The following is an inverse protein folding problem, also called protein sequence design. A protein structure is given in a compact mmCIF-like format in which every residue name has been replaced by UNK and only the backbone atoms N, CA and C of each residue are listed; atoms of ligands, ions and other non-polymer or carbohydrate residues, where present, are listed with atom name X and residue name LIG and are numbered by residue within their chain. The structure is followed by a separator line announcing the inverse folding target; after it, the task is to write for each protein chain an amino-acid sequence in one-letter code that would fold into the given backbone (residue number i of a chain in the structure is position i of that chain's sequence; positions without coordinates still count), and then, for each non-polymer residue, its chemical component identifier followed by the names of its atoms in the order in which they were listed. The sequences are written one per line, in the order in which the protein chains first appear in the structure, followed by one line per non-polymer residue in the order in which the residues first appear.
data_IF_476906129950
#
_entry.id   IF_476906129950
#
_cell.length_a   1.000
_cell.length_b   1.000
_cell.length_c   1.000
_cell.angle_alpha   90.00
_cell.angle_beta   90.00
_cell.angle_gamma   90.00
#
_symmetry.space_group_name_H-M   'P 1'
#
loop_
_entity.id
_entity.type
_entity.pdbx_description
1 polymer ?
#
# COMPACT_ATOMS: atom_id res chain seq x y z
N UNK A 1 -1.68 5.88 -21.42
CA UNK A 1 -1.41 6.40 -20.29
C UNK A 1 -1.65 5.41 -18.78
N UNK A 2 -0.44 5.99 -18.07
CA UNK A 2 0.01 4.84 -17.08
C UNK A 2 -1.75 5.04 -15.94
N UNK A 3 -2.41 4.05 -15.43
CA UNK A 3 -3.36 3.94 -14.47
C UNK A 3 -3.00 4.48 -13.39
N UNK A 4 -1.50 4.44 -12.72
CA UNK A 4 -1.32 5.32 -11.81
C UNK A 4 -0.53 6.70 -11.87
N UNK A 5 -0.65 8.12 -11.37
CA UNK A 5 -0.13 9.03 -10.77
C UNK A 5 0.92 8.92 -10.14
N UNK A 6 2.33 8.88 -10.82
CA UNK A 6 3.31 9.03 -9.83
C UNK A 6 3.87 10.17 -9.16
N UNK A 7 3.81 10.00 -7.80
CA UNK A 7 4.24 11.83 -7.13
C UNK A 7 6.00 11.48 -6.46
N UNK A 8 6.48 12.62 -7.19
CA UNK A 8 7.85 12.68 -6.48
C UNK A 8 7.54 13.43 -5.66
N UNK A 9 8.44 13.03 -4.71
CA UNK A 9 9.05 13.71 -3.18
C UNK A 9 8.19 13.56 -2.11
N UNK A 10 6.74 12.78 -2.50
CA UNK A 10 5.66 11.74 -1.97
C UNK A 10 5.80 10.90 -1.14
N UNK A 11 5.04 10.97 0.31
CA UNK A 11 4.65 9.73 1.31
C UNK A 11 4.56 8.28 0.82
N UNK A 12 3.82 8.52 -0.56
CA UNK A 12 3.34 7.07 -1.14
C UNK A 12 3.81 6.91 -2.30
N UNK A 13 4.00 7.71 -3.08
CA UNK A 13 4.84 7.90 -4.04
C UNK A 13 4.07 7.38 -5.26
N UNK A 14 2.68 6.86 -5.58
CA UNK A 14 1.84 6.46 -6.36
C UNK A 14 1.00 6.74 -5.84
N UNK A 15 -0.35 7.07 -6.76
CA UNK A 15 -2.08 6.89 -6.50
C UNK A 15 -2.28 6.86 -7.49
N UNK A 16 -3.73 5.72 -7.51
CA UNK A 16 -4.54 5.22 -8.43
C UNK A 16 -5.40 6.60 -9.26
N UNK A 17 -5.47 6.64 -10.72
CA UNK A 17 -6.26 7.47 -10.80
C UNK A 17 -7.92 6.99 -11.13
N UNK A 18 -8.57 6.08 -10.12
CA UNK A 18 -9.96 5.78 -10.16
C UNK A 18 -9.76 5.29 -8.64
N UNK A 19 -11.11 4.89 -7.77
CA UNK A 19 -11.20 4.46 -6.90
C UNK A 19 -11.28 3.01 -7.11
N UNK A 20 -10.38 2.14 -6.05
CA UNK A 20 -10.02 1.12 -5.58
C UNK A 20 -11.28 1.01 -4.51
N UNK A 21 -11.94 -0.67 -4.72
CA UNK A 21 -13.48 -1.20 -4.73
C UNK A 21 -12.61 -2.26 -3.54
N UNK A 22 -13.14 -3.05 -2.99
CA UNK A 22 -13.14 -4.22 -2.60
C UNK A 22 -13.09 -5.40 -3.23
N UNK A 23 -13.12 -6.27 -3.11
CA UNK A 23 -13.77 -7.00 -4.30
C UNK A 23 -14.78 -8.19 -3.65
N UNK A 24 -14.36 -8.26 -2.19
CA UNK A 24 -15.74 -8.95 -1.23
C UNK A 24 -16.74 -8.22 -0.94
N UNK A 25 -16.52 -6.81 -0.54
CA UNK A 25 -17.41 -5.95 -0.22
C UNK A 25 -18.12 -4.64 -0.47
N UNK A 26 -17.01 -4.32 -1.92
CA UNK A 26 -17.25 -2.96 -2.30
C UNK A 26 -16.79 -1.58 -1.67
N UNK A 27 -16.46 -1.73 -0.55
CA UNK A 27 -15.85 -0.80 -0.06
C UNK A 27 -14.65 -0.11 -0.39
N UNK A 28 -14.43 1.22 -0.50
CA UNK A 28 -13.46 1.68 -1.02
C UNK A 28 -11.99 1.25 -0.27
N UNK A 29 -11.02 1.37 -1.26
CA UNK A 29 -9.83 0.65 -0.29
C UNK A 29 -8.64 1.85 0.11
N UNK A 30 -8.39 1.79 1.70
CA UNK A 30 -7.48 2.82 1.62
C UNK A 30 -6.02 2.52 1.60
N UNK A 31 -4.87 3.37 1.39
CA UNK A 31 -3.40 3.00 1.44
C UNK A 31 -2.69 2.83 2.82
N UNK A 32 -2.42 1.38 2.29
CA UNK A 32 -1.84 0.65 4.02
C UNK A 32 -0.13 0.94 4.14
N UNK A 33 0.67 0.19 2.79
CA UNK A 33 2.06 0.20 2.56
C UNK A 33 2.27 0.66 1.32
N UNK A 34 3.94 0.54 1.47
CA UNK A 34 4.17 1.27 -0.17
C UNK A 34 5.87 1.31 0.18
N UNK A 35 6.69 0.39 -0.84
CA UNK A 35 7.84 -0.13 -1.07
C UNK A 35 8.92 0.15 -2.24
N UNK A 36 9.36 0.56 -2.49
CA UNK A 36 10.48 0.85 -3.36
C UNK A 36 11.64 -0.39 -3.65
N UNK A 37 11.54 -1.52 -4.81
CA UNK A 37 12.29 -2.28 -4.91
C UNK A 37 13.28 -1.96 -6.20
N UNK A 38 14.51 -2.53 -5.86
CA UNK A 38 15.51 -2.55 -7.29
C UNK A 38 15.41 -3.98 -7.70
N UNK A 39 15.12 -3.58 -9.00
CA UNK A 39 15.33 -5.58 -9.58
C UNK A 39 16.75 -5.71 -9.94
N UNK A 40 17.35 -6.23 -9.46
CA UNK A 40 18.80 -7.00 -9.84
C UNK A 40 19.26 -7.39 -11.27
N UNK A 41 18.16 -8.33 -11.47
CA UNK A 41 18.73 -9.05 -12.72
C UNK A 41 18.32 -8.11 -13.86
N UNK A 42 17.42 -7.24 -14.17
CA UNK A 42 17.45 -5.94 -15.02
C UNK A 42 18.11 -4.62 -14.84
N UNK A 43 18.49 -4.26 -13.23
CA UNK A 43 18.31 -3.27 -12.90
C UNK A 43 17.46 -2.19 -13.51
N UNK A 44 15.82 -2.68 -13.31
CA UNK A 44 14.69 -1.91 -13.14
C UNK A 44 14.27 -1.56 -12.16
N UNK A 45 13.43 -0.48 -11.75
CA UNK A 45 12.81 -0.31 -10.74
C UNK A 45 11.74 -0.66 -10.40
N UNK A 46 11.22 -0.45 -9.16
CA UNK A 46 9.23 -0.83 -8.69
C UNK A 46 8.92 -0.25 -7.54
N UNK A 47 7.94 0.16 -7.85
CA UNK A 47 6.73 0.53 -6.75
C UNK A 47 6.08 -0.12 -6.13
N UNK A 48 5.71 -0.56 -5.10
CA UNK A 48 4.44 -1.61 -4.65
C UNK A 48 3.97 -0.77 -3.49
N UNK A 49 2.88 -0.33 -4.11
CA UNK A 49 1.65 0.42 -3.25
C UNK A 49 0.57 -0.86 -3.22
N UNK A 50 0.41 -1.05 -1.80
CA UNK A 50 -0.99 -1.58 -1.32
C UNK A 50 -1.64 -0.85 -0.35
N UNK A 51 -2.96 -1.52 -0.76
CA UNK A 51 -4.15 -1.03 -0.20
C UNK A 51 -4.90 -2.08 0.29
N UNK A 52 -5.75 -1.87 1.65
CA UNK A 52 -6.18 -2.53 2.23
C UNK A 52 -7.98 -1.97 2.61
N UNK A 53 -8.73 -3.27 2.59
CA UNK A 53 -10.51 -2.63 2.74
C UNK A 53 -10.69 -2.69 4.85
N UNK A 54 -10.66 -1.00 5.04
CA UNK A 54 -10.91 -1.13 6.30
C UNK A 54 -12.92 -2.42 6.95
N UNK A 55 -13.63 -2.58 6.13
CA UNK A 55 -14.14 -3.38 6.77
C UNK A 55 -14.35 -4.91 6.60
N UNK A 56 -13.48 -5.36 5.48
CA UNK A 56 -13.69 -6.85 5.62
C UNK A 56 -11.53 -7.61 6.40
N UNK A 57 -10.98 -6.44 6.02
CA UNK A 57 -9.25 -6.57 5.65
C UNK A 57 -8.75 -7.07 5.03
N UNK A 58 -9.42 -7.47 3.73
CA UNK A 58 -9.06 -7.27 2.54
C UNK A 58 -7.77 -6.94 1.99
N UNK A 59 -6.45 -6.89 1.88
CA UNK A 59 -4.92 -6.29 1.16
C UNK A 59 -4.92 -6.84 0.08
N UNK A 60 -4.65 -5.91 -1.00
CA UNK A 60 -3.76 -5.97 -2.18
C UNK A 60 -2.61 -5.03 -2.37
N UNK A 61 -2.06 -5.39 -3.39
CA UNK A 61 -0.28 -5.12 -3.28
C UNK A 61 -0.21 -4.87 -5.27
N UNK A 62 0.03 -3.55 -5.75
CA UNK A 62 0.16 -3.53 -7.06
C UNK A 62 1.43 -2.98 -6.99
N UNK A 63 1.82 -3.80 -8.47
CA UNK A 63 3.58 -3.17 -8.44
C UNK A 63 3.49 -2.61 -9.90
N UNK A 64 4.14 -1.39 -9.69
CA UNK A 64 4.30 -0.28 -10.51
C UNK A 64 5.53 -0.14 -11.51
N UNK A 65 5.96 -0.44 -12.09
CA UNK A 65 7.03 0.18 -13.12
C UNK A 65 8.01 1.44 -12.85
N UNK A 66 8.42 1.90 -12.27
CA UNK A 66 9.09 3.50 -12.74
C UNK A 66 9.95 3.38 -13.17
N UNK A 67 10.61 4.88 -13.06
CA UNK A 67 11.39 5.15 -13.89
C UNK A 67 12.92 5.36 -12.80
N UNK A 68 14.24 5.60 -12.49
CA UNK A 68 15.36 5.37 -11.96
C UNK A 68 15.06 6.67 -11.06
N UNK A 69 14.77 7.66 -12.38
CA UNK A 69 14.30 9.45 -11.51
C UNK A 69 13.50 9.35 -10.51
N UNK A 70 12.02 8.79 -10.66
CA UNK A 70 10.84 8.37 -9.81
C UNK A 70 11.56 7.99 -8.41
N UNK A 71 12.22 7.04 -8.72
CA UNK A 71 12.52 5.90 -7.54
C UNK A 71 13.73 6.58 -6.57
N UNK A 72 14.85 7.08 -7.19
CA UNK A 72 15.69 8.44 -6.78
C UNK A 72 14.60 9.29 -5.59
N UNK A 73 13.39 9.75 -6.35
CA UNK A 73 12.77 11.16 -6.03
C UNK A 73 12.34 10.29 -4.68
N UNK A 74 11.44 9.40 -4.58
CA UNK A 74 10.60 8.88 -4.06
C UNK A 74 11.53 8.36 -2.74
N UNK A 75 12.92 7.67 -3.16
CA UNK A 75 13.90 7.36 -2.04
C UNK A 75 14.24 8.23 -1.09
N UNK A 76 14.64 9.05 -1.73
CA UNK A 76 14.68 10.60 -1.26
C UNK A 76 13.65 10.92 -0.09
N UNK A 77 12.45 10.88 -0.46
CA UNK A 77 11.84 11.37 0.71
C UNK A 77 11.41 10.83 1.95
N UNK A 78 11.43 9.63 1.59
CA UNK A 78 11.16 8.55 2.77
C UNK A 78 11.64 7.40 3.03
N UNK A 79 13.10 7.01 2.23
CA UNK A 79 14.06 5.92 2.82
C UNK A 79 12.98 4.26 2.52
N UNK A 80 12.83 4.51 1.23
CA UNK A 80 12.51 3.26 0.81
C UNK A 80 10.94 2.30 0.96
N UNK A 81 10.81 2.78 2.02
CA UNK A 81 9.47 2.30 2.56
C UNK A 81 8.41 2.94 3.38
N UNK A 82 7.25 2.77 3.25
CA UNK A 82 6.43 3.67 4.41
C UNK A 82 5.05 2.42 4.77
N UNK A 83 4.64 2.53 6.18
CA UNK A 83 3.27 1.96 6.38
C UNK A 83 2.96 2.95 7.11
N UNK A 84 1.25 2.59 6.49
CA UNK A 84 0.43 3.45 7.79
C UNK A 84 0.84 3.03 9.37
N UNK A 85 0.22 4.06 10.21
CA UNK A 85 0.69 3.81 11.75
C UNK A 85 -0.52 2.88 12.00
N UNK A 86 -0.28 1.42 12.53
CA UNK A 86 -0.91 0.59 13.32
C UNK A 86 -3.03 1.14 13.79
N UNK A 87 -2.46 2.09 14.59
CA UNK A 87 -3.26 2.80 14.99
C UNK A 87 -4.43 3.45 13.91
N UNK A 88 -4.06 3.79 13.15
CA UNK A 88 -5.34 4.23 11.81
C UNK A 88 -6.25 3.07 11.73
N UNK A 89 -5.36 2.00 11.66
CA UNK A 89 -6.06 0.29 11.23
C UNK A 89 -6.57 -0.29 12.02
N UNK A 90 -5.99 -0.38 13.32
CA UNK A 90 -6.75 -1.52 14.28
C UNK A 90 -8.11 -0.40 15.56
N UNK A 91 -8.93 -1.00 15.14
CA UNK A 91 -9.92 -1.41 16.16
C UNK A 91 -9.74 -2.18 16.92
N UNK A 92 -8.98 -2.80 17.74
CA UNK A 92 -8.17 -3.36 18.52
C UNK A 92 -9.83 -4.12 19.27
N UNK A 93 -10.36 -3.03 19.36
CA UNK A 93 -11.78 -4.20 20.12
C UNK A 93 -12.20 -5.49 19.38
N UNK A 94 -12.59 -4.97 18.04
CA UNK A 94 -13.33 -6.08 16.93
C UNK A 94 -12.16 -7.15 16.94
N UNK A 95 -11.01 -6.67 16.90
CA UNK A 95 -9.69 -7.61 16.52
C UNK A 95 -9.89 -9.18 17.87
N UNK A 96 -9.92 -8.18 18.95
CA UNK A 96 -10.07 -8.83 20.25
C UNK A 96 -11.30 -9.95 20.33
N UNK A 97 -12.15 -9.22 19.75
CA UNK A 97 -13.79 -10.11 19.62
C UNK A 97 -13.74 -11.55 18.86
N UNK A 98 -12.75 -11.15 17.59
CA UNK A 98 -12.59 -12.07 16.24
C UNK A 98 -11.57 -13.01 16.87
N UNK A 99 -10.58 -12.88 17.52
CA UNK A 99 -9.60 -13.35 18.47
C UNK A 99 -10.36 -14.97 19.13
N UNK A 100 -11.29 -14.04 20.35
CA UNK A 100 -11.81 -14.71 21.57
C UNK A 100 -12.70 -15.84 21.03
N UNK A 101 -13.70 -15.29 19.20
CA UNK A 101 -14.44 -16.49 19.02
C UNK A 101 -14.31 -17.46 18.84
N UNK A 102 -12.32 -17.50 18.16
CA UNK A 102 -11.57 -18.47 17.70
C UNK A 102 -10.69 -18.96 18.81
N UNK A 103 -10.73 -18.34 20.62
CA UNK A 103 -10.18 -19.32 21.64
C UNK A 103 -8.70 -19.19 21.40
N UNK A 104 -8.13 -17.70 20.72
CA UNK A 104 -6.45 -17.11 20.54
C UNK A 104 -6.61 -15.84 21.48
N UNK A 105 -7.39 -15.96 22.40
CA UNK A 105 -7.57 -14.45 22.84
C UNK A 105 -8.29 -14.30 24.59
#
# INVERSE_FOLDING_TARGET
MRLWEIKKNDKWGAYPRFFLRCYFCGTELVPRHSVLHKVLKNKSHALDVSYKCPNCDWYVTFGIPITKEEFESIYRARNGYVYEPEEIWQNKEKVKEKLKALGYW
#
